data_IF_697263076576
#
_entry.id   IF_697263076576
#
_cell.length_a   1.000
_cell.length_b   1.000
_cell.length_c   1.000
_cell.angle_alpha   90.00
_cell.angle_beta   90.00
_cell.angle_gamma   90.00
#
_symmetry.space_group_name_H-M   'P 1'
#
loop_
_entity.id
_entity.type
_entity.pdbx_description
1 polymer ?
#
# COMPACT_ATOMS: atom_id res chain seq x y z
N UNK A 1 -8.75 13.45 -14.53
CA UNK A 1 -8.50 14.46 -13.30
C UNK A 1 -9.04 14.12 -12.09
N UNK A 2 -8.64 14.54 -10.87
CA UNK A 2 -8.46 14.25 -9.86
C UNK A 2 -9.40 15.40 -8.83
N UNK A 3 -10.37 15.55 -7.96
CA UNK A 3 -10.87 16.55 -7.78
C UNK A 3 -10.06 17.58 -6.90
N UNK A 4 -8.99 17.22 -6.12
CA UNK A 4 -8.26 17.26 -5.23
C UNK A 4 -6.78 16.64 -5.05
N UNK A 5 -6.00 16.68 -4.16
CA UNK A 5 -4.71 16.08 -3.68
C UNK A 5 -4.55 15.35 -3.10
N UNK A 6 -5.75 15.05 -1.71
CA UNK A 6 -6.31 14.54 -1.21
C UNK A 6 -6.24 13.45 -1.48
N UNK A 7 -5.67 12.14 -1.31
CA UNK A 7 -5.99 10.96 -0.58
C UNK A 7 -6.12 9.83 0.21
N UNK A 8 -6.95 8.95 0.52
CA UNK A 8 -6.98 8.00 1.41
C UNK A 8 -6.11 7.06 1.26
N UNK A 9 -5.05 7.05 1.76
CA UNK A 9 -3.68 6.08 2.64
C UNK A 9 -4.33 5.01 2.64
N UNK A 10 -3.83 3.48 1.69
CA UNK A 10 -4.54 1.85 2.11
C UNK A 10 -3.94 1.99 3.61
N UNK A 11 -5.46 0.98 4.07
CA UNK A 11 -4.91 0.96 5.72
C UNK A 11 -5.67 -0.88 5.71
N UNK A 12 -5.13 -1.55 6.07
CA UNK A 12 -5.40 -3.23 6.71
C UNK A 12 -6.78 -2.78 7.62
N UNK A 13 -7.39 -3.46 7.42
CA UNK A 13 -8.92 -3.33 8.24
C UNK A 13 -9.75 -4.66 8.55
N UNK A 14 -8.86 -5.37 7.88
CA UNK A 14 -9.37 -7.06 8.79
C UNK A 14 -10.94 -7.51 8.73
N UNK A 15 -11.84 -6.41 8.25
CA UNK A 15 -13.31 -6.58 7.67
C UNK A 15 -14.19 -7.26 6.93
N UNK A 16 -13.10 -7.88 5.60
CA UNK A 16 -13.83 -8.77 5.05
C UNK A 16 -14.50 -10.20 5.44
N UNK A 17 -14.85 -10.81 4.67
CA UNK A 17 -15.53 -12.41 5.29
C UNK A 17 -14.20 -13.49 5.37
N UNK A 18 -13.69 -14.33 5.85
CA UNK A 18 -12.62 -15.36 5.86
C UNK A 18 -12.22 -15.44 4.64
N UNK A 19 -13.18 -15.67 3.29
CA UNK A 19 -13.06 -15.99 2.14
C UNK A 19 -13.22 -15.05 1.32
N UNK A 20 -12.14 -13.90 1.97
CA UNK A 20 -11.84 -12.65 1.07
C UNK A 20 -12.42 -12.08 0.48
N UNK A 21 -13.90 -12.00 0.86
CA UNK A 21 -14.97 -10.95 0.04
C UNK A 21 -15.73 -9.99 1.39
N UNK A 22 -15.61 -8.48 -0.21
CA UNK A 22 -15.75 -7.50 0.66
C UNK A 22 -17.09 -7.49 1.56
N UNK A 23 -17.03 -6.56 2.44
CA UNK A 23 -18.47 -6.73 3.13
C UNK A 23 -19.44 -5.07 3.07
N UNK A 24 -20.79 -5.64 3.53
CA UNK A 24 -21.46 -4.67 3.74
C UNK A 24 -20.65 -3.34 4.61
N UNK A 25 -20.17 -3.50 5.63
CA UNK A 25 -19.01 -2.89 6.39
C UNK A 25 -18.22 -2.35 5.74
N UNK A 26 -17.48 -2.72 5.03
CA UNK A 26 -16.24 -2.09 4.23
C UNK A 26 -16.83 -1.01 3.46
N UNK A 27 -18.04 -1.44 2.35
CA UNK A 27 -18.73 -0.77 1.45
C UNK A 27 -18.74 0.95 2.31
N UNK A 28 -19.70 0.81 3.30
CA UNK A 28 -19.92 1.85 4.26
C UNK A 28 -18.85 2.74 4.55
N UNK A 29 -17.74 2.11 4.84
CA UNK A 29 -16.43 2.41 5.29
C UNK A 29 -15.92 3.14 4.36
N UNK A 30 -15.88 2.34 3.11
CA UNK A 30 -15.04 3.49 1.65
C UNK A 30 -16.13 4.62 1.24
N UNK A 31 -17.43 4.50 1.21
CA UNK A 31 -18.23 5.18 1.04
C UNK A 31 -18.07 6.42 1.63
N UNK A 32 -18.15 6.75 3.23
CA UNK A 32 -17.76 7.96 3.70
C UNK A 32 -16.70 8.77 3.50
N UNK A 33 -15.57 8.10 3.02
CA UNK A 33 -14.76 9.06 2.38
C UNK A 33 -14.73 9.52 1.20
N UNK A 34 -15.43 9.38 -0.07
CA UNK A 34 -15.77 9.39 -0.96
C UNK A 34 -17.24 10.63 -0.90
N UNK A 35 -17.70 10.85 0.24
CA UNK A 35 -19.02 11.54 0.57
C UNK A 35 -18.12 12.99 0.90
N UNK A 36 -17.29 12.14 2.22
CA UNK A 36 -16.14 13.29 2.47
C UNK A 36 -15.10 14.38 1.88
N UNK A 37 -15.64 14.08 0.22
CA UNK A 37 -14.88 15.19 -0.65
C UNK A 37 -13.05 14.71 -0.61
N UNK A 38 -12.49 13.27 -0.51
CA UNK A 38 -11.46 12.84 -1.21
C UNK A 38 -11.43 12.78 -2.42
N UNK A 39 -10.07 13.12 -3.18
CA UNK A 39 -10.26 12.78 -4.53
C UNK A 39 -9.61 11.65 -5.14
N UNK A 40 -9.09 11.03 -4.50
CA UNK A 40 -8.58 9.51 -4.53
C UNK A 40 -8.70 8.85 -3.11
N UNK A 41 -9.47 7.22 -3.17
CA UNK A 41 -9.24 6.56 -2.12
C UNK A 41 -8.17 5.36 -2.75
N UNK A 42 -7.10 4.90 -2.06
CA UNK A 42 -6.52 4.16 -1.85
C UNK A 42 -7.24 2.39 -0.93
N UNK A 43 -7.53 1.79 -1.61
CA UNK A 43 -8.43 0.80 -0.94
C UNK A 43 -6.81 -0.13 -0.01
N UNK A 44 -6.83 -1.07 1.10
CA UNK A 44 -6.37 -1.25 1.90
C UNK A 44 -5.77 -2.42 0.75
N UNK A 45 -5.15 -3.15 1.25
CA UNK A 45 -3.55 -4.34 0.81
C UNK A 45 -4.49 -5.62 0.89
N UNK A 46 -5.35 -5.64 -0.95
CA UNK A 46 -5.82 -6.85 -1.60
C UNK A 46 -4.91 -8.11 -1.84
N UNK A 47 -5.05 -9.56 -1.04
CA UNK A 47 -4.27 -10.52 -1.71
C UNK A 47 -4.17 -10.91 -2.71
N UNK A 48 -3.17 -11.80 -3.70
CA UNK A 48 -3.39 -11.56 -5.18
C UNK A 48 -3.77 -12.99 -5.98
N UNK A 49 -3.21 -13.97 -4.58
CA UNK A 49 -3.65 -15.61 -5.08
C UNK A 49 -3.99 -15.84 -3.99
N UNK A 50 -4.08 -17.76 -3.99
CA UNK A 50 -4.45 -18.21 -2.89
C UNK A 50 -3.71 -19.32 -2.42
N UNK A 51 -1.97 -18.78 -3.05
CA UNK A 51 -1.26 -20.28 -2.25
C UNK A 51 -0.57 -19.15 -1.27
N UNK A 52 0.14 -17.85 -1.36
CA UNK A 52 0.88 -17.17 -0.33
C UNK A 52 0.79 -16.21 -0.16
N UNK A 53 -0.08 -15.39 -0.93
CA UNK A 53 0.00 -13.81 -0.56
C UNK A 53 -1.15 -13.44 0.77
N UNK A 54 -1.63 -13.56 1.03
CA UNK A 54 -2.87 -13.60 2.22
C UNK A 54 -1.95 -13.34 3.52
N UNK A 55 -2.37 -12.23 4.49
CA UNK A 55 -1.28 -11.76 5.19
C UNK A 55 -1.99 -11.69 6.85
N UNK A 56 -3.02 -11.55 6.88
CA UNK A 56 -4.26 -11.71 7.90
C UNK A 56 -5.09 -12.00 7.85
N UNK A 57 -6.44 -12.67 8.76
CA UNK A 57 -6.93 -13.23 8.92
C UNK A 57 -8.10 -11.79 8.14
N UNK A 58 -9.53 -12.22 7.72
CA UNK A 58 -10.31 -11.45 7.19
C UNK A 58 -9.78 -10.04 6.27
N UNK A 59 -8.48 -10.38 5.57
CA UNK A 59 -8.10 -9.73 4.35
C UNK A 59 -8.99 -10.12 3.38
N UNK A 60 -9.00 -8.55 2.87
CA UNK A 60 -9.80 -8.99 1.78
C UNK A 60 -8.70 -9.26 0.46
N UNK A 61 -9.64 -10.22 -0.46
CA UNK A 61 -8.83 -10.91 -1.80
C UNK A 61 -9.20 -10.66 -2.95
N UNK A 62 -8.11 -10.37 -3.91
CA UNK A 62 -8.68 -10.30 -5.18
C UNK A 62 -8.04 -11.28 -6.46
N UNK A 63 -7.85 -12.85 -5.39
CA UNK A 63 -7.32 -14.04 -6.11
C UNK A 63 -8.18 -14.29 -7.38
N UNK A 64 -9.91 -14.41 -7.05
CA UNK A 64 -10.77 -14.43 -7.52
C UNK A 64 -11.38 -13.64 -8.45
N UNK A 65 -12.75 -14.30 -8.89
CA UNK A 65 -13.45 -13.30 -9.40
C UNK A 65 -14.58 -12.68 -8.64
N UNK A 66 -15.17 -14.49 -7.44
CA UNK A 66 -16.10 -13.85 -6.73
C UNK A 66 -15.60 -12.66 -5.58
N UNK A 67 -14.26 -12.38 -5.20
CA UNK A 67 -14.03 -11.82 -4.64
C UNK A 67 -13.75 -10.28 -5.23
N UNK A 68 -13.54 -9.78 -6.48
CA UNK A 68 -13.39 -9.20 -7.19
C UNK A 68 -15.00 -8.63 -7.32
N UNK A 69 -15.70 -9.34 -7.43
CA UNK A 69 -17.34 -8.92 -7.91
C UNK A 69 -17.48 -8.20 -6.45
N UNK A 70 -17.26 -8.53 -5.48
CA UNK A 70 -17.79 -7.86 -4.27
C UNK A 70 -17.55 -6.50 -4.21
N UNK A 71 -16.52 -5.94 -4.96
CA UNK A 71 -15.80 -4.85 -4.69
C UNK A 71 -17.06 -3.75 -5.40
N UNK A 72 -17.14 -4.26 -6.71
CA UNK A 72 -17.84 -3.46 -7.79
C UNK A 72 -18.87 -2.03 -6.76
N UNK A 73 -20.01 -2.78 -5.97
CA UNK A 73 -20.75 -1.58 -5.61
C UNK A 73 -20.04 -0.78 -4.31
N UNK A 74 -18.75 -1.19 -4.38
CA UNK A 74 -17.72 -0.38 -3.15
C UNK A 74 -16.86 1.00 -4.56
N UNK A 75 -16.39 0.47 -5.50
CA UNK A 75 -15.74 1.31 -6.42
C UNK A 75 -17.31 2.65 -6.99
N UNK A 76 -18.29 1.98 -7.47
CA UNK A 76 -19.82 2.45 -7.92
C UNK A 76 -20.63 3.45 -6.63
N UNK A 77 -20.29 3.18 -5.14
CA UNK A 77 -20.46 4.37 -4.62
C UNK A 77 -19.38 5.29 -4.81
N UNK A 78 -17.85 4.84 -4.98
CA UNK A 78 -17.00 5.94 -4.83
C UNK A 78 -17.63 7.27 -6.39
N UNK A 79 -17.46 6.70 -7.14
CA UNK A 79 -17.70 7.40 -8.67
C UNK A 79 -18.99 8.07 -8.31
N UNK A 80 -19.92 7.60 -7.60
CA UNK A 80 -21.13 8.62 -7.68
C UNK A 80 -21.03 9.97 -6.92
N UNK A 81 -19.18 9.92 -6.00
CA UNK A 81 -19.00 11.21 -5.17
C UNK A 81 -17.86 11.58 -6.22
N UNK A 82 -17.36 11.84 -7.43
CA UNK A 82 -16.73 11.90 -8.48
C UNK A 82 -15.34 11.49 -7.49
N UNK A 83 -15.20 10.27 -6.90
CA UNK A 83 -14.20 9.88 -6.02
C UNK A 83 -13.41 8.23 -7.06
N UNK A 84 -11.96 8.86 -7.41
CA UNK A 84 -11.31 7.80 -7.92
C UNK A 84 -10.99 6.42 -6.74
N UNK A 85 -10.91 5.23 -7.37
CA UNK A 85 -10.63 4.23 -6.44
C UNK A 85 -9.53 3.61 -7.10
N UNK A 86 -8.44 3.16 -6.15
CA UNK A 86 -7.37 2.47 -6.72
C UNK A 86 -7.17 1.31 -5.76
N UNK A 87 -6.61 0.28 -6.74
CA UNK A 87 -6.61 -1.40 -5.97
C UNK A 87 -5.21 -1.47 -5.38
N UNK A 88 -4.94 -1.60 -4.01
CA UNK A 88 -3.65 -1.66 -3.67
C UNK A 88 -3.67 -3.40 -3.61
N UNK A 89 -2.74 -3.94 -4.31
CA UNK A 89 -2.38 -5.11 -4.59
C UNK A 89 -1.43 -5.24 -3.31
N UNK A 90 -1.34 -6.75 -2.86
CA UNK A 90 -0.29 -7.24 -1.82
C UNK A 90 -0.09 -8.56 -1.60
N UNK A 91 1.25 -9.06 -1.39
CA UNK A 91 1.77 -10.15 -0.86
C UNK A 91 2.83 -10.03 0.45
N UNK A 92 2.04 -11.03 1.00
CA UNK A 92 2.46 -10.44 2.72
C UNK A 92 3.88 -10.80 3.01
N UNK A 93 4.10 -12.49 2.03
CA UNK A 93 5.49 -12.79 2.18
C UNK A 93 5.85 -13.10 3.66
N UNK A 94 6.93 -13.47 3.93
CA UNK A 94 7.58 -13.43 5.43
C UNK A 94 6.52 -13.11 6.37
N UNK A 95 6.05 -11.98 6.29
CA UNK A 95 5.08 -11.48 7.17
C UNK A 95 3.77 -11.65 7.05
N UNK A 96 3.41 -12.28 6.68
CA UNK A 96 1.81 -13.25 6.86
C UNK A 96 1.73 -13.54 8.35
N UNK A 97 0.42 -13.43 8.77
CA UNK A 97 -0.15 -13.73 9.80
C UNK A 97 -0.61 -14.81 10.28
N UNK A 98 -1.33 -15.07 9.22
CA UNK A 98 -2.43 -15.95 9.10
C UNK A 98 -3.05 -16.36 7.44
N UNK A 99 -2.90 -16.85 6.56
CA UNK A 99 -3.05 -17.70 5.41
C UNK A 99 -4.02 -19.01 5.03
N UNK A 100 -4.93 -19.04 4.87
CA UNK A 100 -5.72 -20.01 5.32
C UNK A 100 -5.91 -21.07 4.37
N UNK A 101 -4.80 -20.75 3.01
CA UNK A 101 -4.39 -21.46 2.55
C UNK A 101 -3.66 -22.53 2.17
N UNK A 102 -2.38 -22.04 2.95
CA UNK A 102 -1.15 -22.67 3.37
C UNK A 102 -0.65 -22.77 4.70
N UNK A 103 0.34 -23.65 4.89
CA UNK A 103 0.85 -23.86 6.20
C UNK A 103 2.31 -22.79 6.48
N UNK A 104 3.05 -22.32 5.39
CA UNK A 104 4.33 -21.96 5.48
C UNK A 104 3.78 -20.86 4.79
N UNK A 105 5.09 -19.81 5.39
CA UNK A 105 5.39 -18.38 4.43
C UNK A 105 6.23 -18.26 3.38
N UNK A 106 5.95 -17.83 2.79
CA UNK A 106 7.18 -17.53 1.86
C UNK A 106 8.23 -16.34 1.46
N UNK A 107 9.50 -16.25 1.10
CA UNK A 107 10.22 -14.82 1.21
C UNK A 107 11.05 -14.95 -0.24
N UNK A 108 12.01 -13.92 -0.24
CA UNK A 108 13.22 -14.24 -1.00
C UNK A 108 14.27 -15.30 -0.51
N UNK A 109 14.49 -15.26 0.93
CA UNK A 109 15.18 -16.25 2.10
C UNK A 109 14.67 -16.30 3.29
N UNK A 110 14.90 -17.87 3.50
CA UNK A 110 14.68 -18.06 4.86
C UNK A 110 15.10 -17.25 5.65
N UNK A 111 14.97 -16.07 6.37
CA UNK A 111 15.10 -15.19 6.98
C UNK A 111 14.05 -14.64 8.01
N UNK A 112 13.55 -15.51 9.01
CA UNK A 112 12.50 -15.06 10.17
C UNK A 112 12.69 -13.48 10.19
N UNK A 113 11.87 -12.97 9.89
CA UNK A 113 11.24 -11.26 10.46
C UNK A 113 11.87 -10.87 11.92
N UNK A 114 12.06 -9.95 11.89
CA UNK A 114 12.17 -9.54 13.07
C UNK A 114 11.16 -8.76 13.56
N UNK A 115 10.96 -8.86 14.97
CA UNK A 115 9.74 -8.33 16.35
C UNK A 115 8.85 -9.64 16.28
N UNK A 116 7.42 -8.95 16.63
CA UNK A 116 6.21 -10.34 16.93
C UNK A 116 5.20 -9.71 15.72
N UNK A 117 4.39 -10.70 15.67
CA UNK A 117 2.83 -10.43 14.87
C UNK A 117 2.13 -9.50 15.55
N UNK A 118 1.53 -8.38 14.57
CA UNK A 118 0.70 -7.39 15.55
C UNK A 118 -0.65 -7.87 15.37
N UNK A 119 -0.94 -7.80 16.81
CA UNK A 119 -2.12 -8.25 17.74
C UNK A 119 -3.42 -7.55 17.27
N UNK A 120 -3.16 -6.06 16.85
CA UNK A 120 -4.39 -5.77 16.57
C UNK A 120 -5.27 -6.14 14.87
N UNK A 121 -4.08 -6.99 14.32
CA UNK A 121 -4.43 -7.74 13.49
C UNK A 121 -4.39 -9.67 13.04
N UNK A 122 -5.12 -9.50 14.64
CA UNK A 122 -5.24 -11.28 15.31
C UNK A 122 -3.73 -12.03 15.17
N UNK A 123 -2.34 -11.24 15.33
CA UNK A 123 -1.22 -12.19 15.03
C UNK A 123 -1.02 -12.44 16.71
N UNK A 124 0.20 -13.31 16.92
CA UNK A 124 0.30 -13.49 17.90
C UNK A 124 1.79 -13.79 17.69
N UNK A 125 2.63 -13.31 18.98
CA UNK A 125 3.77 -14.43 19.29
C UNK A 125 4.77 -13.77 18.01
N UNK A 126 6.43 -14.86 17.51
CA UNK A 126 6.89 -14.46 16.41
C UNK A 126 6.42 -15.25 15.40
N UNK A 127 6.91 -14.40 14.23
CA UNK A 127 6.89 -14.65 12.65
C UNK A 127 7.23 -15.65 12.45
N UNK A 128 6.79 -16.75 11.78
CA UNK A 128 7.49 -17.85 11.52
C UNK A 128 8.67 -18.19 10.15
N UNK A 129 9.68 -18.99 10.59
CA UNK A 129 10.70 -19.15 9.78
C UNK A 129 9.96 -19.27 8.14
N UNK A 130 10.22 -18.41 7.07
CA UNK A 130 9.21 -18.47 5.84
C UNK A 130 11.03 -19.41 4.75
N UNK A 131 9.77 -20.10 3.65
CA UNK A 131 10.45 -20.71 2.62
C UNK A 131 11.04 -20.06 1.61
N UNK A 132 11.84 -19.76 1.46
CA UNK A 132 12.55 -19.31 0.16
C UNK A 132 12.02 -19.53 -1.00
N UNK A 133 11.75 -18.37 -1.84
CA UNK A 133 10.92 -18.98 -3.28
C UNK A 133 12.25 -19.40 -4.31
N UNK A 134 11.71 -20.21 -4.79
CA UNK A 134 12.88 -20.33 -6.29
C UNK A 134 11.80 -19.93 -7.68
N UNK A 135 12.35 -20.11 -8.62
CA UNK A 135 12.13 -19.16 -9.79
C UNK A 135 10.87 -19.75 -10.26
N UNK A 136 10.18 -20.59 -10.20
CA UNK A 136 8.56 -21.02 -10.48
C UNK A 136 7.88 -20.45 -9.73
N UNK A 137 8.27 -20.57 -7.99
CA UNK A 137 7.44 -19.38 -7.21
C UNK A 137 7.16 -18.27 -7.11
N UNK A 138 8.72 -17.56 -7.88
CA UNK A 138 8.47 -15.82 -8.27
C UNK A 138 7.71 -15.72 -9.38
N UNK A 139 7.71 -16.84 -10.48
CA UNK A 139 6.96 -16.47 -12.02
C UNK A 139 5.64 -16.44 -11.52
N UNK A 140 5.21 -17.79 -10.41
CA UNK A 140 3.88 -17.17 -9.82
C UNK A 140 3.17 -16.36 -8.91
N UNK A 141 3.99 -15.65 -8.22
CA UNK A 141 3.74 -14.05 -7.53
C UNK A 141 3.77 -13.49 -8.99
N UNK A 142 4.87 -12.89 -9.89
CA UNK A 142 4.01 -12.01 -10.73
C UNK A 142 2.83 -12.50 -11.66
N UNK A 143 2.58 -13.70 -12.19
CA UNK A 143 1.65 -14.13 -12.56
C UNK A 143 0.15 -13.68 -11.85
N UNK A 144 -0.02 -13.69 -10.28
CA UNK A 144 -1.15 -13.22 -9.42
C UNK A 144 -1.14 -12.11 -9.61
N UNK A 145 -0.21 -11.27 -10.09
CA UNK A 145 -0.28 -9.55 -9.54
C UNK A 145 -0.80 -9.48 -10.48
N UNK A 146 -0.36 -10.62 -11.58
CA UNK A 146 -1.42 -9.29 -12.94
C UNK A 146 -2.76 -10.41 -13.26
N UNK A 147 -2.72 -11.26 -12.38
CA UNK A 147 -4.25 -11.82 -12.29
C UNK A 147 -5.19 -10.97 -11.87
N UNK A 148 -4.96 -10.39 -10.33
CA UNK A 148 -5.48 -10.14 -9.81
C UNK A 148 -5.79 -8.10 -10.33
N UNK A 149 -4.62 -7.82 -10.45
CA UNK A 149 -4.38 -6.47 -11.48
C UNK A 149 -5.99 -5.95 -12.28
N UNK A 150 -5.97 -7.21 -13.38
CA UNK A 150 -6.61 -7.74 -14.70
C UNK A 150 -8.59 -7.69 -13.89
N UNK A 151 -8.61 -8.29 -12.49
CA UNK A 151 -9.96 -8.70 -11.93
C UNK A 151 -10.46 -6.96 -11.15
N UNK A 152 -9.03 -6.40 -10.78
CA UNK A 152 -9.97 -5.37 -9.77
C UNK A 152 -10.07 -4.12 -10.97
N UNK A 153 -9.35 -4.33 -12.06
CA UNK A 153 -9.87 -3.47 -13.21
C UNK A 153 -11.43 -3.59 -13.93
N UNK A 154 -11.39 -4.85 -14.44
CA UNK A 154 -12.40 -5.23 -15.51
C UNK A 154 -13.44 -5.87 -14.60
N UNK A 155 -13.44 -6.18 -13.30
CA UNK A 155 -14.76 -6.87 -12.39
C UNK A 155 -14.93 -5.98 -11.25
N UNK A 156 -13.87 -6.31 -10.67
CA UNK A 156 -14.34 -4.91 -9.43
C UNK A 156 -14.50 -3.12 -9.88
N UNK A 157 -14.30 -2.82 -11.12
CA UNK A 157 -14.22 -1.79 -11.58
C UNK A 157 -13.26 -0.12 -10.60
N UNK A 158 -11.78 -0.99 -10.36
CA UNK A 158 -11.07 0.06 -10.03
C UNK A 158 -10.61 1.07 -11.42
N UNK A 159 -10.28 2.53 -10.53
CA UNK A 159 -9.82 3.11 -11.38
C UNK A 159 -7.99 3.16 -11.75
N UNK A 160 -7.60 2.60 -11.15
CA UNK A 160 -5.98 1.99 -11.49
C UNK A 160 -5.70 1.40 -10.20
N UNK A 161 -4.29 0.97 -10.29
CA UNK A 161 -3.64 0.10 -9.54
C UNK A 161 -2.18 0.11 -8.65
N UNK A 162 -2.40 0.17 -7.05
CA UNK A 162 -0.99 0.30 -6.30
C UNK A 162 -0.19 -0.81 -6.13
N UNK A 163 0.50 -1.16 -6.63
CA UNK A 163 1.45 -2.75 -6.61
C UNK A 163 2.12 -2.31 -4.77
N UNK A 164 1.91 -3.49 -4.32
CA UNK A 164 2.41 -2.78 -2.78
C UNK A 164 3.92 -3.36 -2.32
N UNK A 165 5.25 -2.21 -2.85
CA UNK A 165 6.16 -2.94 -2.57
C UNK A 165 7.28 -1.91 -1.56
N UNK A 166 6.60 -1.92 -0.22
CA UNK A 166 6.70 -1.23 0.69
C UNK A 166 6.20 -2.09 2.41
N UNK A 167 6.73 -1.50 3.50
CA UNK A 167 6.19 -1.64 4.78
C UNK A 167 6.79 -2.91 5.17
N UNK A 168 7.62 -3.94 4.35
CA UNK A 168 8.49 -5.18 4.72
C UNK A 168 7.94 -6.60 4.03
N UNK A 169 6.51 -6.46 3.03
CA UNK A 169 6.16 -7.29 2.53
C UNK A 169 6.61 -7.63 1.70
N UNK A 170 6.44 -8.77 0.76
CA UNK A 170 6.95 -9.40 -0.18
C UNK A 170 7.79 -8.87 -1.00
N UNK A 171 7.54 -7.78 -1.88
CA UNK A 171 8.41 -7.10 -2.71
C UNK A 171 9.47 -6.26 -2.63
N UNK A 172 8.93 -5.80 -1.13
CA UNK A 172 10.16 -5.16 0.55
C UNK A 172 10.72 -5.87 0.70
N UNK A 173 11.14 -7.14 0.93
CA UNK A 173 11.95 -8.08 0.83
C UNK A 173 12.47 -8.55 0.13
N UNK A 174 12.08 -8.33 -0.88
CA UNK A 174 13.08 -9.01 -1.79
C UNK A 174 14.10 -7.29 -2.25
N UNK A 175 13.48 -6.49 -2.05
CA UNK A 175 14.27 -5.13 -2.08
C UNK A 175 15.54 -4.92 -1.02
N UNK A 176 14.81 -5.35 -0.06
CA UNK A 176 15.71 -5.30 1.19
C UNK A 176 16.77 -6.14 1.06
N UNK A 177 18.35 -5.50 1.75
CA UNK A 177 19.24 -6.50 1.93
C UNK A 177 19.13 -7.34 3.18
N UNK A 178 18.64 -7.24 4.24
CA UNK A 178 18.53 -7.68 5.63
C UNK A 178 17.63 -8.88 5.47
N UNK A 179 16.94 -9.04 4.58
CA UNK A 179 15.86 -10.31 4.02
C UNK A 179 15.91 -10.95 2.45
N UNK A 180 16.88 -10.74 2.03
CA UNK A 180 17.57 -10.91 0.48
C UNK A 180 18.95 -11.24 0.46
N UNK A 181 19.46 -12.47 1.22
CA UNK A 181 20.64 -13.14 1.00
C UNK A 181 20.63 -13.56 0.13
N UNK A 182 19.99 -13.76 -0.97
CA UNK A 182 20.13 -14.46 -2.50
C UNK A 182 21.20 -13.99 -3.37
N UNK A 183 22.08 -15.26 -4.05
CA UNK A 183 23.37 -14.74 -5.03
C UNK A 183 23.15 -14.67 -6.54
N UNK A 184 21.86 -15.47 -6.79
CA UNK A 184 21.22 -15.05 -8.36
C UNK A 184 20.46 -13.72 -8.90
N UNK A 185 20.26 -14.14 -9.74
CA UNK A 185 19.51 -12.87 -10.46
C UNK A 185 18.54 -11.83 -9.60
N UNK A 186 17.72 -12.39 -8.33
CA UNK A 186 17.10 -11.43 -7.44
C UNK A 186 17.31 -11.21 -6.17
N UNK A 187 18.72 -10.96 -5.89
CA UNK A 187 19.64 -10.59 -4.61
C UNK A 187 20.85 -10.37 -5.15
N UNK A 188 21.63 -9.59 -3.91
CA UNK A 188 22.85 -8.72 -4.41
C UNK A 188 23.21 -7.72 -4.16
N UNK A 189 23.15 -7.16 -5.26
CA UNK A 189 23.29 -5.35 -5.26
C UNK A 189 21.73 -4.68 -5.58
N UNK A 190 21.60 -3.91 -5.37
CA UNK A 190 20.20 -3.15 -5.41
C UNK A 190 19.46 -3.53 -6.86
N UNK A 191 20.43 -3.38 -7.48
CA UNK A 191 19.75 -3.62 -9.15
C UNK A 191 19.01 -4.48 -9.23
N UNK A 192 19.53 -5.89 -8.56
CA UNK A 192 19.38 -7.01 -8.98
C UNK A 192 18.32 -7.24 -7.92
N UNK A 193 18.03 -6.79 -6.63
CA UNK A 193 16.95 -6.89 -5.23
C UNK A 193 15.81 -6.29 -6.09
N UNK A 194 15.72 -5.11 -7.11
CA UNK A 194 14.79 -4.13 -7.71
C UNK A 194 14.03 -5.21 -8.63
N UNK A 195 14.39 -6.20 -9.42
CA UNK A 195 14.47 -7.03 -10.18
C UNK A 195 12.74 -7.50 -10.15
N UNK A 196 12.69 -8.21 -9.27
CA UNK A 196 11.23 -8.81 -8.88
C UNK A 196 10.11 -7.25 -8.98
N UNK A 197 10.29 -6.76 -7.85
CA UNK A 197 9.29 -5.29 -8.11
C UNK A 197 8.96 -4.59 -9.27
N UNK A 198 10.09 -4.51 -10.10
CA UNK A 198 10.17 -4.02 -11.46
C UNK A 198 9.54 -5.14 -12.68
N UNK A 199 9.74 -6.48 -12.13
CA UNK A 199 9.30 -7.34 -12.90
C UNK A 199 7.70 -7.50 -12.80
N UNK A 200 7.33 -6.96 -11.55
CA UNK A 200 5.63 -7.54 -11.29
C UNK A 200 5.06 -5.75 -11.85
N UNK A 201 5.94 -4.63 -11.74
CA UNK A 201 5.59 -3.61 -12.48
C UNK A 201 5.33 -3.26 -13.61
N UNK A 202 6.27 -3.85 -14.19
CA UNK A 202 6.22 -3.81 -16.17
C UNK A 202 5.31 -5.55 -16.40
N UNK A 203 4.67 -6.42 -15.92
CA UNK A 203 3.99 -7.60 -16.25
C UNK A 203 2.45 -6.62 -16.28
N UNK A 204 2.30 -6.03 -14.81
CA UNK A 204 1.18 -5.54 -14.46
C UNK A 204 0.19 -4.26 -15.80
N UNK A 205 1.53 -3.73 -15.82
CA UNK A 205 1.44 -2.04 -16.70
C UNK A 205 0.98 -3.21 -18.55
N UNK A 206 1.90 -3.97 -19.23
CA UNK A 206 1.61 -4.76 -20.55
C UNK A 206 0.36 -5.23 -20.11
N UNK A 207 -0.29 -5.78 -18.85
CA UNK A 207 -1.74 -6.80 -19.07
C UNK A 207 -2.72 -5.72 -18.83
N UNK A 208 -2.77 -4.77 -18.67
CA UNK A 208 -3.95 -3.07 -18.35
C UNK A 208 -3.36 -2.33 -19.47
N UNK A 209 -2.73 -2.10 -20.06
CA UNK A 209 -2.14 -0.82 -21.32
C UNK A 209 -2.24 -0.14 -21.02
N UNK A 210 -1.92 1.39 -21.52
CA UNK A 210 -1.45 2.39 -21.42
C UNK A 210 -2.68 3.65 -20.48
N UNK A 211 -3.85 3.20 -21.05
CA UNK A 211 -4.89 4.03 -20.27
C UNK A 211 -5.30 3.94 -18.43
N UNK A 212 -4.67 2.39 -18.27
CA UNK A 212 -4.75 2.41 -16.55
C UNK A 212 -3.57 2.78 -15.97
N UNK A 213 -3.17 3.67 -15.39
CA UNK A 213 -2.54 4.08 -14.02
C UNK A 213 -2.55 2.60 -13.51
N UNK A 214 -0.98 2.26 -13.33
CA UNK A 214 -0.24 1.92 -12.71
C UNK A 214 1.19 2.39 -11.54
N UNK A 215 1.17 2.26 -10.35
CA UNK A 215 2.01 2.92 -9.57
C UNK A 215 2.71 2.07 -8.60
N UNK A 216 3.32 2.20 -7.82
CA UNK A 216 3.97 1.43 -7.00
C UNK A 216 4.30 2.05 -5.22
N UNK A 217 3.71 1.54 -4.59
CA UNK A 217 4.35 1.74 -3.11
C UNK A 217 5.71 1.52 -2.58
N UNK A 218 6.49 2.49 -2.35
CA UNK A 218 7.94 2.26 -1.72
C UNK A 218 7.91 2.93 -0.24
N UNK A 219 9.03 2.15 0.73
CA UNK A 219 8.98 2.69 1.95
C UNK A 219 10.68 2.18 2.57
N UNK A 220 11.06 3.09 3.39
CA UNK A 220 12.30 2.47 3.93
C UNK A 220 11.89 1.87 5.22
N UNK A 221 11.10 2.37 5.69
CA UNK A 221 10.40 2.21 7.36
C UNK A 221 9.91 0.66 7.11
N UNK A 222 9.56 -0.10 8.01
CA UNK A 222 8.79 -1.66 7.74
C UNK A 222 7.99 -1.89 8.81
N UNK A 223 6.70 -2.43 8.53
CA UNK A 223 6.00 -2.75 10.20
C UNK A 223 6.50 -3.33 11.07
N UNK A 224 7.12 -4.23 10.93
CA UNK A 224 7.99 -4.61 11.94
C UNK A 224 9.20 -4.07 12.45
N UNK A 225 9.93 -3.15 11.81
CA UNK A 225 10.87 -2.48 12.22
C UNK A 225 11.00 -1.05 11.04
N UNK A 226 10.48 0.08 12.09
CA UNK A 226 10.35 1.47 11.73
C UNK A 226 11.50 2.06 11.80
N UNK A 227 12.53 1.63 12.03
CA UNK A 227 13.87 2.19 12.10
C UNK A 227 14.77 2.07 11.02
N UNK A 228 14.18 0.71 10.27
CA UNK A 228 15.14 0.36 8.64
C UNK A 228 15.59 1.75 7.80
N UNK A 229 16.41 1.75 7.06
CA UNK A 229 16.98 2.61 6.14
C UNK A 229 17.76 1.56 5.11
N UNK A 230 17.71 2.43 4.23
CA UNK A 230 18.61 1.79 2.93
C UNK A 230 20.08 2.20 3.04
N UNK A 231 20.68 1.21 3.54
CA UNK A 231 21.78 0.94 3.69
C UNK A 231 23.11 2.08 2.51
N UNK A 232 22.71 1.92 1.51
CA UNK A 232 23.29 2.64 0.49
C UNK A 232 22.62 4.49 0.35
N UNK A 233 22.28 4.87 1.30
CA UNK A 233 21.40 6.19 1.48
C UNK A 233 20.82 6.76 0.08
N UNK A 234 21.59 7.95 -0.62
CA UNK A 234 21.13 8.59 -1.50
C UNK A 234 21.61 7.72 -2.85
N UNK A 235 22.45 6.76 -2.68
CA UNK A 235 22.66 5.89 -4.11
C UNK A 235 21.53 4.63 -4.04
N UNK A 236 21.02 4.22 -2.69
CA UNK A 236 20.43 3.40 -3.18
C UNK A 236 18.68 4.20 -3.56
N UNK A 237 18.63 5.06 -3.27
CA UNK A 237 17.31 5.65 -3.50
C UNK A 237 17.67 6.24 -4.83
N UNK A 238 18.61 7.17 -5.43
CA UNK A 238 18.71 7.10 -6.96
C UNK A 238 18.26 5.65 -7.69
N UNK A 239 18.62 5.03 -7.43
CA UNK A 239 19.11 3.02 -8.40
C UNK A 239 17.33 2.84 -8.14
N UNK A 240 16.50 3.05 -6.46
CA UNK A 240 15.54 2.79 -6.60
C UNK A 240 14.62 3.12 -7.33
N UNK A 241 14.40 4.55 -7.74
CA UNK A 241 13.30 5.54 -8.36
C UNK A 241 13.72 5.79 -9.42
N UNK A 242 15.11 5.82 -10.12
CA UNK A 242 15.39 5.64 -11.22
C UNK A 242 15.07 4.60 -12.06
N UNK A 243 15.18 3.05 -11.83
CA UNK A 243 14.44 2.08 -11.74
C UNK A 243 13.10 1.67 -12.02
N UNK A 244 12.47 2.68 -11.13
CA UNK A 244 11.12 2.38 -10.89
C UNK A 244 10.16 3.46 -12.44
N UNK A 245 11.00 4.65 -12.46
CA UNK A 245 10.63 5.61 -13.39
C UNK A 245 10.92 5.00 -14.90
N UNK A 246 11.86 4.37 -14.83
CA UNK A 246 12.59 4.10 -16.56
C UNK A 246 11.49 2.32 -16.22
N UNK A 247 11.29 2.15 -15.57
CA UNK A 247 9.81 0.45 -15.86
C UNK A 247 8.67 1.27 -15.91
N UNK A 248 8.38 2.07 -16.57
CA UNK A 248 6.80 3.50 -16.46
C UNK A 248 6.30 3.33 -15.59
N UNK A 249 6.62 3.31 -14.22
CA UNK A 249 5.28 3.75 -13.50
C UNK A 249 4.84 5.25 -13.42
N UNK A 250 3.29 4.86 -13.25
CA UNK A 250 2.45 5.72 -13.67
C UNK A 250 2.67 7.15 -12.32
N UNK A 251 2.64 6.44 -11.10
CA UNK A 251 2.81 7.40 -10.37
C UNK A 251 4.01 6.17 -8.95
N UNK A 252 4.62 7.27 -7.98
CA UNK A 252 5.56 6.27 -7.61
C UNK A 252 5.03 6.59 -5.83
N UNK A 253 4.34 5.98 -4.77
CA UNK A 253 3.78 6.82 -3.53
C UNK A 253 4.95 5.98 -2.61
N UNK A 254 5.58 7.02 -2.00
CA UNK A 254 6.95 7.21 -0.75
C UNK A 254 5.64 7.22 0.35
N UNK A 255 6.23 6.78 1.15
CA UNK A 255 5.96 6.00 2.42
C UNK A 255 7.14 6.06 3.68
N UNK A 256 6.69 6.82 5.01
CA UNK A 256 7.63 6.62 5.88
C UNK A 256 6.63 7.07 7.08
N UNK A 257 7.30 6.70 8.21
CA UNK A 257 6.68 7.03 9.69
C UNK A 257 6.25 8.94 9.24
N UNK A 258 7.27 9.56 9.67
CA UNK A 258 7.21 11.19 9.54
C UNK A 258 8.05 11.71 7.57
N UNK A 259 6.78 11.71 7.04
CA UNK A 259 7.40 11.93 5.53
C UNK A 259 8.26 13.40 5.46
N UNK A 260 8.43 14.27 6.12
CA UNK A 260 9.02 15.34 6.31
C UNK A 260 10.33 15.44 6.90
N UNK A 261 10.72 14.67 7.08
CA UNK A 261 11.95 14.20 7.45
C UNK A 261 12.83 13.82 6.73
N UNK A 262 14.61 14.05 6.83
CA UNK A 262 15.80 13.73 6.33
C UNK A 262 15.20 12.48 6.06
N UNK A 263 15.76 11.66 4.83
CA UNK A 263 15.68 10.55 4.72
C UNK A 263 16.43 9.57 5.07
N UNK A 264 17.83 10.20 5.34
CA UNK A 264 18.98 9.77 5.84
C UNK A 264 19.35 10.29 6.97
N UNK A 265 20.53 10.20 7.70
CA UNK A 265 20.93 10.33 8.93
C UNK A 265 22.40 11.16 7.72
N UNK A 266 22.46 13.03 8.24
CA UNK A 266 23.57 14.17 7.38
C UNK A 266 22.71 14.51 6.14
N UNK A 267 21.55 14.16 5.68
CA UNK A 267 21.01 14.27 4.94
C UNK A 267 19.94 16.04 5.16
N UNK A 268 19.67 16.49 4.29
CA UNK A 268 18.65 17.85 4.45
C UNK A 268 17.20 17.47 3.70
N UNK A 269 17.73 16.52 2.68
CA UNK A 269 16.28 15.56 1.92
C UNK A 269 15.53 14.73 2.05
N UNK A 270 13.77 15.02 2.28
CA UNK A 270 12.93 13.85 2.65
C UNK A 270 13.04 12.53 1.66
N UNK A 271 12.39 11.50 1.70
CA UNK A 271 12.27 10.57 0.98
C UNK A 271 11.33 11.23 -0.46
N UNK A 272 10.34 11.86 -0.06
CA UNK A 272 9.76 12.86 -0.93
C UNK A 272 10.55 13.42 -1.98
N UNK A 273 11.20 14.18 -1.26
CA UNK A 273 11.71 15.27 -2.41
C UNK A 273 13.31 14.20 -2.88
N UNK A 274 13.87 12.99 -2.47
CA UNK A 274 14.60 12.13 -3.14
C UNK A 274 14.03 11.57 -4.44
N UNK A 275 12.64 10.77 -4.25
CA UNK A 275 11.15 10.54 -4.66
C UNK A 275 11.60 11.24 -6.83
N UNK A 276 11.00 12.75 -6.24
CA UNK A 276 10.91 13.76 -7.07
C UNK A 276 12.20 13.80 -8.22
N UNK A 277 13.10 13.84 -7.30
CA UNK A 277 14.49 14.24 -8.09
C UNK A 277 14.73 12.75 -8.88
N UNK A 278 14.93 11.88 -8.36
CA UNK A 278 15.49 10.94 -9.15
C UNK A 278 14.39 9.77 -10.18
N UNK A 279 13.24 11.06 -10.24
CA UNK A 279 12.30 9.84 -10.54
C UNK A 279 11.32 11.11 -11.55
N UNK A 280 12.27 12.24 -12.39
CA UNK A 280 11.16 13.39 -12.95
C UNK A 280 10.29 12.82 -14.12
N UNK A 281 9.27 13.98 -13.85
CA UNK A 281 7.86 13.18 -14.68
C UNK A 281 7.74 12.31 -14.08
N UNK A 282 7.51 11.38 -12.95
CA UNK A 282 6.67 10.87 -12.61
C UNK A 282 5.86 11.10 -11.33
N UNK A 283 4.75 11.18 -11.07
CA UNK A 283 3.75 11.87 -10.46
C UNK A 283 4.24 11.31 -8.99
N UNK A 284 4.55 11.93 -7.54
CA UNK A 284 4.27 11.54 -6.38
C UNK A 284 3.23 11.47 -5.80
N UNK A 285 3.12 10.25 -4.77
CA UNK A 285 2.18 10.52 -3.38
C UNK A 285 3.11 10.52 -2.40
N UNK A 286 3.02 11.12 -1.60
CA UNK A 286 3.38 11.56 0.12
C UNK A 286 2.78 10.98 1.00
N UNK A 287 3.26 10.07 1.53
CA UNK A 287 2.48 9.50 3.12
C UNK A 287 3.31 9.76 4.23
N UNK A 288 3.12 9.36 5.29
CA UNK A 288 3.58 9.55 6.71
C UNK A 288 3.16 10.62 7.63
N UNK A 289 2.51 10.76 8.52
CA UNK A 289 1.85 11.36 9.76
C UNK A 289 1.51 12.92 9.09
N UNK A 290 1.06 12.85 8.00
CA UNK A 290 0.42 14.24 6.80
C UNK A 290 -1.00 14.41 7.28
N UNK A 291 -1.16 14.75 8.77
CA UNK A 291 -2.67 14.79 9.02
C UNK A 291 -3.26 16.78 9.46
N UNK A 292 -2.15 16.96 9.09
CA UNK A 292 -2.21 18.66 9.09
C UNK A 292 -2.18 19.16 7.94
N UNK A 293 -2.88 20.12 7.63
CA UNK A 293 -2.63 21.12 6.38
C UNK A 293 -1.09 21.78 6.26
N UNK A 294 -0.32 22.04 7.54
CA UNK A 294 1.19 22.43 7.15
C UNK A 294 1.67 21.83 6.62
N UNK A 295 1.72 20.07 7.18
CA UNK A 295 2.24 19.21 6.71
C UNK A 295 2.10 18.31 5.37
N UNK A 296 0.36 18.86 4.82
CA UNK A 296 0.44 18.45 3.41
C UNK A 296 0.91 19.92 2.66
N UNK A 297 1.02 21.09 2.59
CA UNK A 297 1.78 21.89 2.22
C UNK A 297 3.25 21.54 2.48
N UNK A 298 4.22 21.38 2.92
CA UNK A 298 5.20 20.91 3.41
C UNK A 298 5.46 19.70 2.12
N UNK A 299 4.81 18.59 1.88
CA UNK A 299 4.95 17.61 1.48
C UNK A 299 5.20 18.01 -0.18
N UNK A 300 4.18 18.67 -0.28
CA UNK A 300 3.66 19.64 -1.47
C UNK A 300 5.06 20.37 -2.15
N UNK A 301 5.62 20.56 -1.28
CA UNK A 301 7.09 21.66 -1.71
C UNK A 301 7.50 20.95 -1.63
N UNK A 302 8.19 20.27 -1.12
CA UNK A 302 9.31 18.73 -1.51
C UNK A 302 9.01 17.88 -2.70
N UNK A 303 7.51 18.25 -3.58
CA UNK A 303 7.58 17.84 -4.83
C UNK A 303 6.44 16.67 -4.69
N UNK A 304 5.66 16.59 -3.81
CA UNK A 304 4.55 15.82 -3.87
C UNK A 304 3.59 16.39 -4.82
N UNK A 305 2.62 15.53 -5.53
CA UNK A 305 1.58 16.15 -6.67
C UNK A 305 0.27 15.88 -5.72
N UNK A 306 0.48 14.84 -4.72
CA UNK A 306 -0.62 13.82 -4.52
C UNK A 306 -0.27 13.99 -2.27
N UNK A 307 -1.16 13.77 -1.53
CA UNK A 307 -0.95 13.20 -0.21
C UNK A 307 -2.06 12.56 -0.01
N UNK A 308 -1.40 11.34 0.84
CA UNK A 308 -1.89 10.16 1.50
C UNK A 308 -1.86 10.36 2.44
N UNK A 309 -2.73 10.34 2.91
CA UNK A 309 -3.53 10.52 4.64
C UNK A 309 -4.71 9.01 5.02
N UNK A 310 -3.67 8.51 6.34
CA UNK A 310 -4.24 7.66 6.64
C UNK A 310 -5.26 7.69 8.31
N UNK A 311 -4.56 7.75 9.20
CA UNK A 311 -5.31 8.21 10.54
C UNK A 311 -5.90 9.39 10.46
N UNK A 312 -5.28 10.35 9.93
CA UNK A 312 -6.20 11.72 9.89
C UNK A 312 -7.65 11.59 8.98
N UNK A 313 -7.78 10.37 8.17
CA UNK A 313 -8.60 10.33 7.35
C UNK A 313 -9.88 9.71 8.23
N UNK A 314 -9.29 8.46 9.21
CA UNK A 314 -10.22 7.78 10.19
C UNK A 314 -10.40 8.66 10.84
N UNK A 315 -10.22 9.47 11.36
CA UNK A 315 -10.80 10.71 12.53
C UNK A 315 -11.81 11.46 11.50
N UNK A 316 -11.21 12.00 10.25
CA UNK A 316 -11.67 13.07 9.61
C UNK A 316 -12.24 12.56 8.25
N UNK A 317 -13.47 11.79 8.06
CA UNK A 317 -13.73 11.10 6.70
C UNK A 317 -14.04 12.65 5.48
N UNK A 318 -14.58 13.69 6.36
CA UNK A 318 -14.55 15.15 5.73
C UNK A 318 -12.99 16.15 6.10
N UNK A 319 -12.12 15.77 5.91
CA UNK A 319 -10.77 16.02 5.97
C UNK A 319 -10.60 17.07 5.09
N UNK A 320 -10.60 16.64 3.57
CA UNK A 320 -10.99 18.20 2.63
C UNK A 320 -11.62 19.29 2.67
N UNK A 321 -12.94 19.28 3.03
CA UNK A 321 -13.28 19.82 3.94
C UNK A 321 -13.17 21.09 4.69
N UNK A 322 -12.71 20.23 5.63
CA UNK A 322 -11.99 20.82 6.80
C UNK A 322 -11.04 21.63 6.42
N UNK A 323 -10.08 21.10 5.73
CA UNK A 323 -8.66 22.15 5.19
C UNK A 323 -9.55 23.41 4.41
N UNK A 324 -10.17 23.11 3.47
CA UNK A 324 -10.66 24.32 2.78
C UNK A 324 -11.42 25.33 3.72
N UNK A 325 -12.32 24.53 4.46
CA UNK A 325 -12.55 25.73 5.92
C UNK A 325 -11.69 26.16 6.83
N UNK A 326 -10.27 26.08 6.79
CA UNK A 326 -9.57 26.27 8.12
C UNK A 326 -9.57 25.70 8.99
N UNK A 327 -10.53 24.61 9.54
CA UNK A 327 -10.82 24.01 10.34
C UNK A 327 -9.68 23.51 10.67
N UNK A 328 -9.47 22.54 12.13
CA UNK A 328 -8.48 21.93 12.39
C UNK A 328 -9.00 20.91 12.23
N UNK A 329 -8.28 19.46 11.90
CA UNK A 329 -9.08 17.91 12.24
C UNK A 329 -9.01 18.31 13.74
N UNK A 330 -9.77 16.79 14.01
CA UNK A 330 -10.34 16.28 14.61
C UNK A 330 -9.11 15.35 15.30
N UNK A 331 -8.35 15.04 16.33
CA UNK A 331 -7.21 13.67 16.48
C UNK A 331 -8.05 13.05 16.55
N UNK A 332 -7.37 11.86 16.06
CA UNK A 332 -7.63 10.54 15.85
C UNK A 332 -8.46 9.59 17.53
N UNK A 333 -8.97 8.99 17.16
CA UNK A 333 -8.90 8.02 18.49
C UNK A 333 -8.38 6.88 18.62
N UNK A 334 -7.68 6.14 19.30
CA UNK A 334 -6.87 5.03 19.64
C UNK A 334 -7.94 3.84 19.49
N UNK A 335 -8.94 4.28 20.27
CA UNK A 335 -10.13 3.08 20.20
C UNK A 335 -10.31 2.39 18.11
N UNK A 336 -10.50 3.43 17.38
CA UNK A 336 -10.41 3.13 16.22
C UNK A 336 -9.38 2.20 16.00
N UNK A 337 -8.70 1.69 15.90
CA UNK A 337 -7.28 0.78 15.83
C UNK A 337 -7.33 -0.45 16.37
N UNK A 338 -8.32 -0.32 17.94
CA UNK A 338 -8.11 -1.25 19.25
C UNK A 338 -8.91 -1.85 19.67
N UNK A 339 -9.40 -3.39 20.20
CA UNK A 339 -8.40 -3.91 20.25
C UNK A 339 -7.97 -4.79 18.49
N UNK A 340 -8.92 -5.03 18.23
CA UNK A 340 -8.51 -4.85 16.50
C UNK A 340 -8.95 -4.01 16.05
N UNK A 341 -7.79 -4.35 14.58
CA UNK A 341 -7.79 -2.83 13.63
C UNK A 341 -9.45 -3.11 12.71
N UNK A 342 -10.04 -4.10 13.06
CA UNK A 342 -11.67 -3.85 11.86
C UNK A 342 -12.32 -2.64 11.76
N UNK A 343 -13.39 -2.80 11.41
CA UNK A 343 -13.90 -1.20 11.04
C UNK A 343 -15.06 -1.23 12.04
N UNK A 344 -15.05 -0.33 12.73
CA UNK A 344 -15.62 0.18 14.09
C UNK A 344 -17.59 0.59 14.05
N UNK A 345 -18.51 0.50 14.68
CA UNK A 345 -19.43 1.24 13.94
C UNK A 345 -19.58 2.25 14.03
N UNK A 346 -18.82 2.85 15.09
CA UNK A 346 -18.98 4.31 15.21
C UNK A 346 -18.59 5.09 14.08
N UNK A 347 -17.35 4.59 12.67
CA UNK A 347 -16.81 4.68 11.65
C UNK A 347 -18.13 4.69 10.61
N UNK A 348 -18.50 4.01 10.63
CA UNK A 348 -19.93 3.62 9.63
C UNK A 348 -21.33 4.30 9.99
N UNK A 349 -21.72 5.29 11.03
CA UNK A 349 -22.25 5.89 10.96
C UNK A 349 -22.29 7.31 10.78
N UNK A 350 -21.26 8.01 10.68
CA UNK A 350 -20.55 9.02 10.57
C UNK A 350 -21.18 9.81 9.12
N UNK A 351 -21.21 8.66 8.22
CA UNK A 351 -22.03 8.94 7.06
C UNK A 351 -23.34 9.38 6.67
N UNK A 352 -24.13 9.23 8.06
CA UNK A 352 -25.63 9.06 7.66
C UNK A 352 -26.44 10.70 8.40
N UNK A 353 -25.43 11.51 8.60
CA UNK A 353 -25.42 13.19 8.86
C UNK A 353 -24.90 13.92 8.13
N UNK A 354 -24.42 13.60 6.95
CA UNK A 354 -23.96 14.30 5.72
C UNK A 354 -25.27 14.09 4.29
#
# INVERSE_FOLDING_TARGET
>A
MLKNCLTVAPMTRVSATEDGLATNTMRRYYARFAAGGFGLVIAEGLYTDLSHSQGYRNQPGMAEDKQAATWQAITEDAHAHNTRMFAQLMHAGALSQENRFRSHNVAPSPIRPKGEQMAFDYGTGAYPMPVALDEAGIAEVIEGFVAAATRAIHVAGFDGIEIHAANGYLLDQFLTAETNDRVDAWGGTVASRLTLPVAVLRAVKAALGDTIPVGIRISQAKVNDYLSKWPGKHSDAQAIFGALAAAGADFIHVTEFEAWRPAFDGSTESLVRLAHKYAPGVPIIANGSLGDAARVNDALADGADLVAVGRAALANPDLPGLFESGVAPRPIDPAILGPIADVKESEIFFGAQL
#
